data_IF_001760625604
#
_entry.id   IF_001760625604
#
_cell.length_a   1.000
_cell.length_b   1.000
_cell.length_c   1.000
_cell.angle_alpha   90.00
_cell.angle_beta   90.00
_cell.angle_gamma   90.00
#
_symmetry.space_group_name_H-M   'P 1'
#
loop_
_entity.id
_entity.type
_entity.pdbx_description
1 polymer ?
#
# COMPACT_ATOMS: atom_id res chain seq x y z
N UNK A 1 -8.04 20.91 45.98
CA UNK A 1 -7.86 19.27 45.93
C UNK A 1 -7.77 19.27 45.07
N UNK A 2 -6.65 18.53 44.16
CA UNK A 2 -6.75 17.88 42.96
C UNK A 2 -7.23 16.77 42.28
N UNK A 3 -8.01 17.14 41.17
CA UNK A 3 -8.17 16.53 40.26
C UNK A 3 -7.09 15.72 39.40
N UNK A 4 -6.43 14.92 39.54
CA UNK A 4 -5.10 14.32 39.29
C UNK A 4 -5.24 14.01 37.88
N UNK A 5 -4.28 14.49 36.87
CA UNK A 5 -3.43 13.86 35.64
C UNK A 5 -3.90 12.63 35.46
N UNK A 6 -5.38 12.50 34.22
CA UNK A 6 -5.04 11.87 32.67
C UNK A 6 -5.87 12.69 31.54
N UNK A 7 -5.53 13.80 31.81
CA UNK A 7 -5.20 14.58 30.32
C UNK A 7 -3.70 14.02 29.93
N UNK A 8 -3.46 12.74 29.49
CA UNK A 8 -2.32 12.08 28.66
C UNK A 8 -2.93 13.05 27.37
N UNK A 9 -2.71 14.27 27.29
CA UNK A 9 -2.15 14.67 26.12
C UNK A 9 -1.35 13.55 25.14
N UNK A 10 -1.89 13.04 24.92
CA UNK A 10 -1.04 12.66 23.39
C UNK A 10 -1.45 13.34 22.33
N UNK A 11 -0.31 14.53 22.74
CA UNK A 11 -0.01 15.45 21.88
C UNK A 11 0.92 14.35 20.95
N UNK A 12 0.26 13.54 20.08
CA UNK A 12 0.90 13.28 18.87
C UNK A 12 1.56 14.59 18.09
N UNK A 13 2.25 15.18 18.53
CA UNK A 13 3.22 16.05 17.42
C UNK A 13 3.54 15.00 16.19
N UNK A 14 2.58 14.93 15.59
CA UNK A 14 2.98 14.39 14.11
C UNK A 14 3.42 15.45 13.60
N UNK A 15 4.32 15.37 13.49
CA UNK A 15 5.27 15.89 12.72
C UNK A 15 4.32 16.54 11.47
N UNK A 16 3.69 17.21 11.47
CA UNK A 16 3.01 17.66 10.46
C UNK A 16 4.36 18.56 9.25
N UNK A 17 5.35 17.49 8.89
CA UNK A 17 6.09 18.23 7.67
C UNK A 17 5.46 17.75 6.49
N UNK A 18 5.16 18.48 6.05
CA UNK A 18 5.06 18.47 4.17
C UNK A 18 6.07 17.93 3.85
N UNK A 19 6.70 16.53 3.86
CA UNK A 19 7.91 15.55 3.35
C UNK A 19 7.62 16.05 1.66
N UNK A 20 8.03 16.10 0.69
CA UNK A 20 8.03 15.82 -0.57
C UNK A 20 7.90 14.50 -1.03
N UNK A 21 7.16 14.50 -1.73
CA UNK A 21 6.99 12.95 -2.24
C UNK A 21 7.91 12.14 -2.33
N UNK A 22 9.06 12.43 -2.93
CA UNK A 22 10.52 12.60 -3.56
C UNK A 22 11.18 11.46 -2.34
N UNK A 23 11.05 12.00 -1.24
CA UNK A 23 11.38 11.46 0.22
C UNK A 23 11.25 10.47 0.65
N UNK A 24 10.10 9.57 0.41
CA UNK A 24 9.18 8.16 1.22
C UNK A 24 9.34 7.32 0.05
N UNK A 25 9.86 6.17 0.52
CA UNK A 25 9.58 4.96 -0.48
C UNK A 25 9.56 3.69 0.89
N UNK A 26 9.00 2.99 0.38
CA UNK A 26 8.18 1.90 1.28
C UNK A 26 8.79 0.33 0.27
N UNK A 27 9.23 -0.69 1.48
CA UNK A 27 9.90 -2.02 1.59
C UNK A 27 9.33 -2.84 1.86
N UNK A 28 8.97 -3.98 1.31
CA UNK A 28 9.20 -5.57 2.34
C UNK A 28 9.02 -6.74 1.21
N UNK A 29 9.68 -7.75 2.50
CA UNK A 29 9.55 -9.21 1.92
C UNK A 29 8.20 -9.90 2.28
N UNK A 30 7.83 -10.90 1.17
CA UNK A 30 6.28 -11.75 1.33
C UNK A 30 5.33 -11.16 2.01
N UNK A 31 4.64 -10.95 3.02
CA UNK A 31 3.70 -10.48 3.07
C UNK A 31 3.58 -8.65 3.65
N UNK A 32 5.28 -8.05 3.46
CA UNK A 32 5.77 -7.02 3.42
C UNK A 32 6.25 -6.52 2.53
N UNK A 33 5.72 -7.34 1.44
CA UNK A 33 6.25 -7.34 -0.05
C UNK A 33 4.18 -6.94 -0.60
N UNK A 34 3.55 -7.73 -0.01
CA UNK A 34 2.60 -7.43 -0.60
C UNK A 34 1.73 -5.84 0.40
N UNK A 35 2.35 -5.43 1.50
CA UNK A 35 1.97 -4.62 2.10
C UNK A 35 2.53 -3.17 1.39
N UNK A 36 3.77 -3.13 0.91
CA UNK A 36 4.42 -2.34 0.39
C UNK A 36 3.92 -1.53 -1.00
N UNK A 37 3.33 -2.95 -1.77
CA UNK A 37 3.29 -2.64 -2.92
C UNK A 37 1.34 -1.75 -2.59
N UNK A 38 0.65 -2.36 -1.40
CA UNK A 38 -0.56 -2.01 -0.95
C UNK A 38 -0.50 -0.12 -0.71
N UNK A 39 0.45 0.32 -0.03
CA UNK A 39 0.80 1.24 0.66
C UNK A 39 1.26 2.44 -0.40
N UNK A 40 2.33 1.85 -1.47
CA UNK A 40 2.68 2.51 -2.46
C UNK A 40 1.81 3.20 -3.42
N UNK A 41 0.75 2.04 -3.87
CA UNK A 41 -0.94 2.46 -4.29
C UNK A 41 -1.58 3.19 -3.94
N UNK A 42 -1.86 3.10 -2.48
CA UNK A 42 -3.45 3.46 -1.86
C UNK A 42 -2.08 5.88 -1.29
N UNK A 43 -1.42 5.47 -1.02
CA UNK A 43 -0.94 6.73 -0.67
C UNK A 43 0.00 7.37 -1.75
N UNK A 44 0.31 6.78 -3.01
CA UNK A 44 0.94 7.59 -4.03
C UNK A 44 1.09 8.69 -4.29
N UNK A 45 0.28 9.80 -3.62
CA UNK A 45 0.78 11.55 -3.60
C UNK A 45 1.55 11.77 -2.42
N UNK A 46 1.81 10.47 -1.69
CA UNK A 46 3.05 10.86 -0.49
C UNK A 46 4.23 10.16 -1.12
N UNK A 47 4.08 8.50 -1.35
CA UNK A 47 4.96 7.70 -1.57
C UNK A 47 5.71 7.66 -3.32
N UNK A 48 7.04 8.11 -3.23
CA UNK A 48 7.45 7.73 -4.52
C UNK A 48 8.08 6.68 -5.36
N UNK A 49 7.96 5.66 -4.41
CA UNK A 49 8.52 4.46 -4.99
C UNK A 49 8.30 3.24 -3.69
N UNK A 50 8.44 1.61 -4.73
CA UNK A 50 8.32 0.56 -3.64
C UNK A 50 9.65 -0.21 -4.17
N UNK A 51 9.34 -0.87 -2.96
CA UNK A 51 10.44 -2.57 -3.35
C UNK A 51 10.09 -3.64 -3.22
N UNK A 52 9.56 -4.54 -3.65
CA UNK A 52 9.26 -5.75 -3.40
C UNK A 52 10.04 -7.45 -3.52
N UNK A 53 10.07 -7.72 -2.30
CA UNK A 53 10.99 -8.75 -2.11
C UNK A 53 9.92 -10.24 -1.79
N UNK A 54 9.73 -11.12 -2.86
CA UNK A 54 8.99 -12.45 -2.68
C UNK A 54 7.90 -12.06 -2.14
N UNK A 55 7.27 -10.70 -2.81
CA UNK A 55 5.67 -10.47 -2.86
C UNK A 55 4.89 -10.99 -3.77
N UNK A 56 3.37 -10.79 -3.63
CA UNK A 56 2.56 -11.63 -4.44
C UNK A 56 2.45 -9.96 -5.40
N UNK A 57 1.49 -10.08 -6.84
CA UNK A 57 0.80 -9.35 -7.07
C UNK A 57 0.53 -8.32 -6.84
N UNK A 58 0.13 -7.17 -7.18
CA UNK A 58 -0.87 -6.49 -5.99
C UNK A 58 -2.60 -6.93 -6.51
N UNK A 59 -3.30 -7.03 -5.71
CA UNK A 59 -5.03 -7.59 -5.53
C UNK A 59 -4.53 -9.04 -5.73
N UNK A 60 -3.64 -10.01 -5.65
CA UNK A 60 -3.25 -11.34 -5.77
C UNK A 60 -4.75 -12.01 -5.47
N UNK A 61 -4.57 -12.16 -3.87
CA UNK A 61 -5.56 -12.88 -3.57
C UNK A 61 -6.90 -12.44 -3.18
N UNK A 62 -7.14 -11.08 -3.92
CA UNK A 62 -8.63 -10.64 -3.85
C UNK A 62 -9.51 -10.82 -2.60
N UNK A 63 -8.70 -10.65 -1.06
CA UNK A 63 -9.57 -11.08 0.10
C UNK A 63 -9.95 -12.34 0.24
N UNK A 64 -9.33 -13.60 -0.27
CA UNK A 64 -9.47 -14.28 -0.48
C UNK A 64 -8.43 -15.61 0.15
N UNK A 65 -8.91 -15.89 1.68
CA UNK A 65 -7.58 -17.16 2.27
C UNK A 65 -6.79 -17.86 1.31
N UNK A 66 -7.81 -18.58 0.69
CA UNK A 66 -7.59 -20.12 0.02
C UNK A 66 -6.40 -19.73 -1.25
N UNK A 67 -6.64 -18.37 -1.89
CA UNK A 67 -5.94 -17.80 -3.11
C UNK A 67 -4.51 -17.15 -2.63
N UNK A 68 -4.80 -16.43 -1.60
CA UNK A 68 -3.12 -16.07 -0.92
C UNK A 68 -2.24 -17.67 -0.39
N UNK A 69 -2.78 -18.31 -0.01
CA UNK A 69 -1.87 -19.57 0.32
C UNK A 69 -1.73 -20.60 -0.44
N UNK A 70 -2.52 -20.35 -1.20
CA UNK A 70 -2.01 -21.21 -3.11
C UNK A 70 -1.70 -20.57 -4.05
N UNK A 71 -2.49 -19.78 -4.64
CA UNK A 71 -2.15 -19.31 -5.97
C UNK A 71 -1.45 -18.39 -5.76
N UNK A 72 -1.17 -17.25 -4.75
CA UNK A 72 -0.11 -15.72 -4.58
C UNK A 72 1.24 -16.38 -4.38
N UNK A 73 1.15 -17.48 -2.63
CA UNK A 73 2.39 -17.79 -2.51
C UNK A 73 3.25 -19.20 -3.09
N UNK A 74 2.42 -20.12 -4.02
CA UNK A 74 2.77 -21.02 -4.73
C UNK A 74 2.57 -21.08 -6.15
N UNK A 75 1.74 -20.18 -6.68
CA UNK A 75 1.51 -20.07 -8.01
C UNK A 75 2.64 -19.17 -9.02
N UNK A 76 2.66 -18.93 -10.13
CA UNK A 76 3.76 -18.19 -10.86
C UNK A 76 3.20 -17.04 -11.05
N UNK A 77 3.86 -15.83 -10.78
CA UNK A 77 3.12 -14.49 -10.78
C UNK A 77 2.61 -14.20 -11.77
N UNK A 78 2.12 -14.79 -13.13
CA UNK A 78 0.92 -15.06 -13.71
C UNK A 78 -0.50 -15.50 -13.13
N UNK A 79 -0.63 -15.64 -11.98
CA UNK A 79 -1.34 -15.81 -11.36
C UNK A 79 -2.72 -15.02 -11.50
N UNK A 80 -2.05 -13.65 -11.91
CA UNK A 80 -3.50 -12.62 -11.33
C UNK A 80 -3.00 -12.02 -13.03
N UNK A 81 -4.27 -12.01 -13.69
CA UNK A 81 -4.60 -10.74 -14.76
C UNK A 81 -4.25 -9.58 -14.89
N UNK A 82 -3.19 -9.18 -15.70
CA UNK A 82 -3.00 -7.75 -15.52
C UNK A 82 -3.91 -6.87 -15.60
N UNK A 83 -5.12 -7.51 -16.74
CA UNK A 83 -6.02 -6.58 -16.75
C UNK A 83 -7.36 -6.44 -15.90
N UNK A 84 -7.17 -7.58 -14.34
CA UNK A 84 -8.62 -7.80 -13.50
C UNK A 84 -7.75 -6.63 -12.42
N UNK A 85 -6.47 -6.61 -12.49
CA UNK A 85 -5.30 -5.62 -11.30
C UNK A 85 -5.88 -3.74 -11.77
N UNK A 86 -5.30 -3.86 -13.35
CA UNK A 86 -5.90 -2.35 -13.93
C UNK A 86 -7.57 -2.31 -13.68
N UNK A 87 -8.60 -3.07 -14.13
CA UNK A 87 -9.66 -2.86 -14.12
C UNK A 87 -10.10 -2.45 -12.05
N UNK A 88 -9.75 -3.06 -11.56
CA UNK A 88 -9.54 -2.88 -10.14
C UNK A 88 -9.43 -2.00 -9.49
N UNK A 89 -7.94 -1.65 -9.67
CA UNK A 89 -7.20 -0.24 -9.63
C UNK A 89 -8.21 1.22 -10.21
N UNK A 90 -8.65 0.80 -11.21
CA UNK A 90 -9.11 2.02 -11.41
C UNK A 90 -10.27 2.42 -10.76
N UNK A 91 -11.33 1.11 -10.24
CA UNK A 91 -12.52 1.33 -9.42
C UNK A 91 -11.70 1.90 -8.29
N UNK A 92 -10.95 1.56 -7.57
CA UNK A 92 -10.66 1.92 -6.07
C UNK A 92 -10.12 3.41 -6.22
N UNK A 93 -9.13 3.94 -7.48
CA UNK A 93 -8.93 5.44 -7.56
C UNK A 93 -10.40 6.30 -7.73
N UNK A 94 -11.57 5.53 -8.53
CA UNK A 94 -13.05 6.53 -8.67
C UNK A 94 -13.44 6.35 -7.54
N UNK A 95 -13.51 5.36 -6.91
CA UNK A 95 -14.01 5.49 -5.34
C UNK A 95 -13.38 6.27 -4.24
N UNK A 96 -12.15 7.00 -4.39
CA UNK A 96 -11.49 6.85 -3.63
C UNK A 96 -10.90 6.59 -2.45
N UNK A 97 -10.87 4.75 -2.74
CA UNK A 97 -9.83 4.38 -2.19
C UNK A 97 -8.34 4.27 -1.77
N UNK A 98 -8.31 4.89 -3.41
CA UNK A 98 -6.65 4.32 -3.19
C UNK A 98 -6.53 6.15 -4.32
N UNK A 99 -5.10 6.60 -3.99
CA UNK A 99 -4.85 7.69 -4.72
C UNK A 99 -5.26 7.41 -6.29
N UNK A 100 -5.10 8.71 -7.20
CA UNK A 100 -5.13 8.57 -8.31
C UNK A 100 -4.09 7.65 -9.12
N UNK A 101 -4.15 7.30 -10.34
CA UNK A 101 -2.95 6.22 -10.70
C UNK A 101 -2.37 7.13 -11.44
N UNK A 102 -2.35 8.77 -11.89
CA UNK A 102 -1.69 9.44 -12.79
C UNK A 102 -0.08 9.33 -11.76
N UNK A 103 -0.34 9.49 -10.17
CA UNK A 103 1.06 9.47 -9.42
C UNK A 103 2.19 8.54 -9.80
N UNK A 104 1.56 7.34 -10.03
CA UNK A 104 2.55 6.15 -10.30
C UNK A 104 2.69 5.45 -11.30
N UNK A 105 2.55 6.17 -12.48
CA UNK A 105 2.88 6.67 -13.73
C UNK A 105 4.53 6.64 -13.83
N UNK A 106 4.85 5.82 -13.95
CA UNK A 106 6.74 5.95 -14.18
C UNK A 106 7.12 5.54 -13.05
N UNK A 107 6.74 4.93 -12.06
CA UNK A 107 7.50 5.45 -10.24
C UNK A 107 7.95 3.93 -10.37
N UNK A 108 9.40 4.03 -9.67
CA UNK A 108 10.24 3.14 -9.55
C UNK A 108 9.65 1.61 -8.85
N UNK A 109 9.66 0.26 -9.22
CA UNK A 109 8.96 -0.46 -8.40
C UNK A 109 10.22 -1.89 -8.45
#
# INVERSE_FOLDING_TARGET
>A
MLKTFCTIVFLASIIEGKVPRTDVTVSGISAGGSMAAQLHIAFSSEISGCGIVAGPPYYCAQGNMMSAIGACMNGPATSVSSANIQTKLKAYATSGNVDSTAHIKDDPV
#
